data_IF_794153788194
#
_entry.id   IF_794153788194
#
_cell.length_a   1.000
_cell.length_b   1.000
_cell.length_c   1.000
_cell.angle_alpha   90.00
_cell.angle_beta   90.00
_cell.angle_gamma   90.00
#
_symmetry.space_group_name_H-M   'P 1'
#
loop_
_entity.id
_entity.type
_entity.pdbx_description
1 polymer ?
#
# COMPACT_ATOMS: atom_id res chain seq x y z
N UNK A 1 -20.80 10.14 -11.72
CA UNK A 1 -20.19 9.02 -12.54
C UNK A 1 -18.47 8.65 -12.04
N UNK A 2 -17.99 7.66 -11.69
CA UNK A 2 -17.27 7.13 -10.81
C UNK A 2 -16.04 7.69 -11.51
N UNK A 3 -15.12 8.34 -10.71
CA UNK A 3 -13.24 8.68 -11.02
C UNK A 3 -12.62 7.65 -11.04
N UNK A 4 -12.35 6.67 -11.67
CA UNK A 4 -11.33 6.23 -12.19
C UNK A 4 -10.08 6.55 -12.52
N UNK A 5 -8.66 6.72 -12.13
CA UNK A 5 -7.47 6.87 -12.55
C UNK A 5 -6.77 5.36 -13.23
N UNK A 6 -6.57 5.51 -14.31
CA UNK A 6 -5.67 5.06 -14.91
C UNK A 6 -4.14 6.24 -15.41
N UNK A 7 -2.93 5.96 -14.81
CA UNK A 7 -1.77 6.47 -14.78
C UNK A 7 -0.20 6.24 -14.39
N UNK A 8 -0.04 5.61 -15.44
CA UNK A 8 1.34 5.06 -14.94
C UNK A 8 2.62 6.45 -15.00
N UNK A 9 3.20 6.00 -13.89
CA UNK A 9 4.44 6.54 -13.33
C UNK A 9 5.80 6.50 -13.55
N UNK A 10 5.98 5.45 -13.86
CA UNK A 10 7.32 4.74 -14.44
C UNK A 10 8.43 4.40 -13.06
N UNK A 11 7.11 4.46 -12.25
CA UNK A 11 7.75 3.46 -10.71
C UNK A 11 8.38 1.92 -10.83
N UNK A 12 7.37 1.14 -11.30
CA UNK A 12 7.29 -0.14 -11.61
C UNK A 12 8.61 -0.47 -12.16
N UNK A 13 9.22 0.48 -13.87
CA UNK A 13 10.18 0.37 -14.51
C UNK A 13 11.59 0.76 -13.91
N UNK A 14 11.66 1.45 -12.88
CA UNK A 14 13.00 1.60 -11.92
C UNK A 14 13.18 0.40 -10.65
N UNK A 15 11.98 -0.18 -10.44
CA UNK A 15 12.06 -1.82 -9.82
C UNK A 15 12.99 -2.43 -10.18
N UNK A 16 14.41 -3.64 -9.20
CA UNK A 16 14.34 -4.90 -9.43
C UNK A 16 14.12 -5.91 -9.91
N UNK A 17 14.40 -6.07 -11.41
CA UNK A 17 13.79 -7.26 -12.18
C UNK A 17 12.85 -8.37 -11.58
N UNK A 18 13.15 -8.93 -10.43
CA UNK A 18 12.34 -9.87 -9.40
C UNK A 18 11.31 -8.82 -9.04
N UNK A 19 11.40 -8.17 -8.95
CA UNK A 19 9.89 -7.34 -7.99
C UNK A 19 8.99 -6.84 -8.92
N UNK A 20 9.81 -6.38 -10.41
CA UNK A 20 8.64 -5.94 -11.28
C UNK A 20 8.63 -7.55 -11.87
N UNK A 21 8.89 -8.23 -12.01
CA UNK A 21 8.43 -9.28 -12.09
C UNK A 21 7.63 -10.31 -11.39
N UNK A 22 7.16 -10.02 -10.57
CA UNK A 22 6.11 -10.58 -9.41
C UNK A 22 5.08 -9.56 -9.57
N UNK A 23 4.79 -7.88 -9.82
CA UNK A 23 4.21 -7.18 -10.09
C UNK A 23 3.42 -7.38 -11.18
N UNK A 24 4.39 -7.29 -12.46
CA UNK A 24 3.34 -8.15 -13.64
C UNK A 24 2.88 -9.57 -13.59
N UNK A 25 3.27 -10.52 -12.76
CA UNK A 25 3.02 -11.68 -12.15
C UNK A 25 1.11 -11.22 -11.38
N UNK A 26 1.02 -10.47 -10.63
CA UNK A 26 -0.11 -10.08 -10.14
C UNK A 26 -0.69 -9.77 -10.60
N UNK A 27 -0.39 -8.39 -11.51
CA UNK A 27 -1.58 -7.05 -12.16
C UNK A 27 -2.38 -7.87 -12.83
N UNK A 28 -2.56 -9.08 -13.39
CA UNK A 28 -3.19 -9.82 -14.20
C UNK A 28 -4.50 -10.52 -13.35
N UNK A 29 -4.09 -11.38 -12.27
CA UNK A 29 -4.96 -11.32 -11.46
C UNK A 29 -5.51 -10.53 -10.58
N UNK A 30 -5.17 -9.58 -9.73
CA UNK A 30 -5.56 -8.64 -9.62
C UNK A 30 -6.91 -7.73 -10.58
N UNK A 31 -6.46 -7.13 -11.42
CA UNK A 31 -7.43 -6.65 -12.66
C UNK A 31 -8.89 -7.03 -12.49
N UNK A 32 -9.04 -8.81 -12.67
CA UNK A 32 -10.88 -8.71 -12.28
C UNK A 32 -11.86 -8.13 -11.11
N UNK A 33 -10.57 -8.76 -9.89
CA UNK A 33 -11.09 -8.11 -8.89
C UNK A 33 -11.74 -7.00 -8.47
N UNK A 34 -12.74 -7.11 -7.22
CA UNK A 34 -12.88 -5.98 -6.77
C UNK A 34 -11.77 -5.15 -5.58
N UNK A 35 -11.98 -3.79 -4.86
CA UNK A 35 -11.14 -3.09 -4.45
C UNK A 35 -11.34 -3.86 -2.90
N UNK A 36 -12.28 -4.15 -2.70
CA UNK A 36 -12.26 -5.31 -1.09
C UNK A 36 -12.07 -6.30 -1.15
N UNK A 37 -11.58 -7.10 -2.25
CA UNK A 37 -10.72 -8.44 -2.50
C UNK A 37 -9.32 -8.18 -2.47
N UNK A 38 -8.99 -6.88 -3.35
CA UNK A 38 -7.68 -6.48 -3.77
C UNK A 38 -7.06 -6.17 -2.57
N UNK A 39 -7.68 -5.31 -0.98
CA UNK A 39 -7.67 -5.22 -0.30
C UNK A 39 -7.28 -6.36 0.72
N UNK A 40 -8.01 -6.65 1.02
CA UNK A 40 -8.10 -8.34 1.88
C UNK A 40 -6.63 -9.22 1.26
N UNK A 41 -6.89 -9.46 -0.03
CA UNK A 41 -5.61 -10.38 -0.47
C UNK A 41 -3.75 -9.41 -0.19
N UNK A 42 -3.91 -8.32 -0.47
CA UNK A 42 -2.92 -7.17 0.04
C UNK A 42 -2.24 -7.64 1.43
N UNK A 43 -3.37 -6.94 2.38
CA UNK A 43 -3.42 -7.05 3.94
C UNK A 43 -2.92 -8.12 4.42
N UNK A 44 -3.34 -9.20 3.73
CA UNK A 44 -3.32 -10.67 4.62
C UNK A 44 -1.84 -10.72 4.10
N UNK A 45 -1.07 -10.87 2.93
CA UNK A 45 -0.16 -11.24 2.28
C UNK A 45 0.72 -10.09 3.03
N UNK A 46 0.85 -9.37 3.56
CA UNK A 46 1.16 -8.60 4.88
C UNK A 46 1.72 -8.99 5.85
N UNK A 47 0.33 -9.00 6.56
CA UNK A 47 0.04 -10.11 7.93
C UNK A 47 0.77 -11.38 7.90
N UNK A 48 0.77 -12.24 7.08
CA UNK A 48 1.49 -13.65 6.61
C UNK A 48 2.79 -13.26 6.70
N UNK A 49 3.46 -12.82 6.05
CA UNK A 49 4.86 -12.24 5.71
C UNK A 49 5.15 -12.10 7.46
N UNK A 50 4.70 -10.88 7.66
CA UNK A 50 5.17 -10.47 8.99
C UNK A 50 5.07 -11.33 10.14
N UNK A 51 4.39 -12.25 10.74
CA UNK A 51 3.86 -12.69 11.23
C UNK A 51 5.09 -13.97 11.14
N UNK A 52 6.20 -14.57 10.28
CA UNK A 52 7.03 -15.74 10.21
C UNK A 52 8.50 -14.95 9.99
N UNK A 53 8.62 -13.05 10.30
CA UNK A 53 10.24 -12.95 10.56
C UNK A 53 10.23 -11.98 11.69
N UNK A 54 11.39 -11.95 12.20
CA UNK A 54 11.76 -11.19 13.65
C UNK A 54 11.22 -10.11 13.40
N UNK A 55 10.79 -9.46 14.91
CA UNK A 55 10.54 -8.01 14.83
C UNK A 55 11.26 -7.41 13.91
N UNK A 56 12.89 -7.27 14.52
CA UNK A 56 13.63 -6.38 13.36
C UNK A 56 13.79 -6.38 12.16
N UNK A 57 13.08 -7.75 11.43
CA UNK A 57 13.08 -7.34 10.10
C UNK A 57 11.70 -6.56 9.26
N UNK A 58 10.97 -7.03 10.08
CA UNK A 58 9.49 -6.11 9.52
C UNK A 58 9.44 -5.27 9.12
N UNK A 59 10.48 -3.95 9.30
CA UNK A 59 10.78 -3.22 9.10
C UNK A 59 10.76 -2.96 6.71
N UNK A 60 11.78 -3.78 6.96
CA UNK A 60 12.17 -4.22 5.43
C UNK A 60 10.95 -4.91 4.49
N UNK A 61 9.84 -5.98 5.33
CA UNK A 61 8.75 -6.54 5.20
C UNK A 61 7.61 -6.02 4.60
N UNK A 62 7.58 -4.37 6.00
CA UNK A 62 6.88 -3.63 5.19
C UNK A 62 7.10 -2.63 4.12
N UNK A 63 8.56 -2.22 3.88
CA UNK A 63 9.04 -1.50 2.83
C UNK A 63 9.11 -2.47 1.37
N UNK A 64 8.79 -3.58 1.43
CA UNK A 64 8.69 -4.43 0.49
C UNK A 64 7.42 -4.40 -0.24
N UNK A 65 6.32 -4.63 0.97
CA UNK A 65 4.97 -4.69 0.83
C UNK A 65 4.44 -3.35 -0.03
N UNK A 66 4.76 -2.17 0.69
CA UNK A 66 4.45 -0.84 -0.07
C UNK A 66 5.17 -0.61 -1.26
N UNK A 67 6.10 -1.10 -1.62
CA UNK A 67 6.28 -1.33 -3.25
C UNK A 67 6.21 -2.22 -3.97
N UNK A 68 5.38 -3.30 -3.50
CA UNK A 68 4.31 -3.95 -4.59
C UNK A 68 3.20 -3.04 -4.32
N UNK A 69 2.50 -3.06 -3.53
CA UNK A 69 0.84 -2.39 -3.56
C UNK A 69 1.50 -1.25 -4.28
N UNK A 70 2.12 -0.30 -4.54
CA UNK A 70 2.23 0.66 -5.06
C UNK A 70 2.64 0.41 -6.62
N UNK A 71 3.63 -0.33 -6.93
CA UNK A 71 3.68 -1.18 -8.26
C UNK A 71 2.27 -1.50 -8.62
N UNK A 72 1.51 -2.35 -8.30
CA UNK A 72 0.48 -2.71 -8.22
C UNK A 72 -0.79 -1.78 -8.82
N UNK A 73 -0.79 -0.59 -7.66
CA UNK A 73 -1.31 0.53 -8.45
C UNK A 73 -0.82 1.24 -9.12
N UNK A 74 0.30 1.30 -10.03
CA UNK A 74 -0.05 1.86 -11.36
C UNK A 74 -0.29 1.22 -12.46
N UNK A 75 -1.01 -0.46 -12.38
CA UNK A 75 -1.39 -1.80 -13.12
C UNK A 75 -2.56 -2.02 -13.67
N UNK A 76 -3.47 -1.03 -12.17
CA UNK A 76 -4.73 -1.26 -11.21
C UNK A 76 -5.82 0.19 -11.52
N UNK A 77 -7.28 -0.17 -11.94
CA UNK A 77 -7.71 0.89 -11.66
C UNK A 77 -7.69 1.29 -10.35
N UNK A 78 -7.57 2.57 -10.06
CA UNK A 78 -7.51 3.62 -8.97
C UNK A 78 -8.84 4.33 -8.81
N UNK A 79 -9.60 3.15 -8.00
CA UNK A 79 -11.29 4.06 -7.64
C UNK A 79 -11.23 5.22 -6.26
N UNK A 80 -11.26 5.99 -6.71
CA UNK A 80 -10.99 7.09 -5.77
C UNK A 80 -11.96 7.19 -5.49
N UNK A 81 -13.41 6.66 -4.86
CA UNK A 81 -14.45 6.70 -4.24
C UNK A 81 -14.20 5.26 -3.25
N UNK A 82 -12.98 4.05 -3.71
CA UNK A 82 -13.04 3.45 -2.40
C UNK A 82 -12.12 3.52 -1.48
N UNK A 83 -12.97 3.50 -0.16
CA UNK A 83 -12.13 3.48 1.00
C UNK A 83 -10.79 2.61 1.19
N UNK A 84 -10.74 1.15 0.13
CA UNK A 84 -9.75 0.80 0.44
C UNK A 84 -8.66 1.07 -0.90
N UNK A 85 -9.08 1.24 -1.67
CA UNK A 85 -8.17 2.19 -2.91
C UNK A 85 -7.41 3.05 -2.05
N UNK A 86 -8.27 3.93 -1.50
CA UNK A 86 -7.54 5.05 -1.16
C UNK A 86 -6.48 5.06 0.11
N UNK A 87 -7.40 3.99 1.25
CA UNK A 87 -5.90 3.47 2.07
C UNK A 87 -4.71 3.18 1.64
N UNK A 88 -4.95 2.53 0.61
CA UNK A 88 -3.29 1.93 -0.06
C UNK A 88 -2.71 3.05 -0.81
N UNK A 89 -3.54 3.59 -1.18
CA UNK A 89 -2.48 4.83 -2.19
C UNK A 89 -2.03 6.14 -1.22
N UNK A 90 -2.66 5.90 -0.19
CA UNK A 90 -1.94 7.13 1.35
C UNK A 90 -0.20 6.56 1.79
N UNK A 91 -0.18 5.43 1.83
CA UNK A 91 0.83 4.59 1.92
C UNK A 91 2.11 4.60 0.78
N UNK A 92 1.70 4.95 -0.43
CA UNK A 92 2.69 4.56 -1.61
C UNK A 92 3.64 5.37 -1.39
N UNK A 93 5.16 4.98 -2.04
CA UNK A 93 6.15 5.87 -1.72
C UNK A 93 5.89 7.12 -3.13
N UNK A 94 5.01 6.88 -4.07
CA UNK A 94 4.59 7.78 -4.88
C UNK A 94 3.63 9.23 -4.39
N UNK A 95 4.78 10.12 -4.11
CA UNK A 95 3.93 11.53 -3.71
C UNK A 95 2.61 11.86 -4.16
N UNK A 96 2.65 11.39 -5.66
CA UNK A 96 0.84 12.22 -6.39
C UNK A 96 0.14 10.64 -6.22
N UNK A 97 0.42 10.02 -5.34
CA UNK A 97 -0.39 8.67 -4.90
C UNK A 97 -1.00 9.51 -3.67
N UNK A 98 -0.42 9.95 -2.44
CA UNK A 98 -0.50 10.15 -1.40
C UNK A 98 -1.41 11.56 -1.47
N UNK A 99 -1.05 12.50 -2.54
CA UNK A 99 -1.73 13.74 -2.34
C UNK A 99 -3.15 13.38 -2.99
N UNK A 100 -3.32 12.48 -3.91
CA UNK A 100 -4.49 11.96 -4.79
C UNK A 100 -4.82 11.38 -3.43
N UNK A 101 -4.69 10.59 -2.59
CA UNK A 101 -5.61 10.28 -1.27
C UNK A 101 -5.84 11.18 -0.46
N UNK A 102 -5.16 11.77 -0.42
CA UNK A 102 -5.34 12.83 0.75
C UNK A 102 -6.75 13.74 0.38
N UNK A 103 -6.86 14.66 -1.43
CA UNK A 103 -7.55 15.15 -1.39
C UNK A 103 -9.09 14.58 -1.93
N UNK A 104 -9.17 13.48 -2.08
CA UNK A 104 -10.18 12.56 -2.26
C UNK A 104 -10.85 11.71 -0.78
N UNK A 105 -10.16 11.97 0.67
CA UNK A 105 -10.49 11.84 1.64
C UNK A 105 -10.44 13.05 2.46
N UNK A 106 -11.53 13.17 2.72
CA UNK A 106 -11.93 14.80 3.19
C UNK A 106 -12.12 14.51 4.86
N UNK A 107 -12.50 13.26 5.49
CA UNK A 107 -12.26 12.47 6.56
C UNK A 107 -11.49 11.51 6.71
N UNK A 108 -10.32 11.62 7.12
CA UNK A 108 -9.20 10.24 7.17
C UNK A 108 -9.77 9.24 8.26
N UNK A 109 -10.17 9.92 9.65
CA UNK A 109 -10.70 9.34 10.32
C UNK A 109 -11.73 8.36 10.78
N UNK A 110 -12.69 9.23 9.89
CA UNK A 110 -13.96 8.26 9.64
C UNK A 110 -13.78 7.31 8.16
N UNK A 111 -13.33 7.19 7.40
CA UNK A 111 -12.31 6.49 6.68
C UNK A 111 -11.41 5.03 7.25
N UNK A 112 -10.35 5.58 8.44
CA UNK A 112 -9.96 4.82 8.88
C UNK A 112 -11.17 3.92 10.11
N UNK A 113 -11.63 4.65 11.05
CA UNK A 113 -12.71 3.50 11.63
C UNK A 113 -13.98 2.70 10.62
N UNK A 114 -14.06 3.17 9.46
CA UNK A 114 -14.69 2.21 8.74
C UNK A 114 -13.57 1.21 7.89
N UNK A 115 -12.70 1.56 7.67
CA UNK A 115 -11.42 0.43 7.34
C UNK A 115 -11.66 -1.11 8.84
N UNK A 116 -11.18 -0.27 9.93
CA UNK A 116 -11.38 -1.10 10.92
C UNK A 116 -12.19 -2.06 11.28
N UNK A 117 -13.62 -1.49 10.96
CA UNK A 117 -14.77 -2.55 11.50
C UNK A 117 -15.29 -3.35 10.08
N UNK A 118 -14.99 -2.61 9.03
CA UNK A 118 -15.39 -3.76 7.86
C UNK A 118 -13.92 -4.76 8.01
N UNK A 119 -12.78 -4.83 8.36
CA UNK A 119 -11.61 -5.45 7.51
C UNK A 119 -10.59 -5.87 9.29
N UNK A 120 -11.07 -6.02 9.95
CA UNK A 120 -10.21 -6.30 11.36
C UNK A 120 -8.97 -6.64 11.62
N UNK A 121 -8.36 -7.23 10.51
CA UNK A 121 -7.23 -7.47 10.33
C UNK A 121 -6.41 -5.91 9.61
N UNK A 122 -7.26 -5.21 9.19
CA UNK A 122 -6.32 -3.65 8.95
C UNK A 122 -5.56 -3.26 10.35
N UNK A 123 -6.02 -3.54 11.05
CA UNK A 123 -5.66 -2.96 12.42
C UNK A 123 -4.22 -3.40 12.48
N UNK A 124 -3.66 -4.35 12.07
CA UNK A 124 -2.42 -4.93 12.76
C UNK A 124 -1.58 -4.22 11.62
N UNK A 125 -1.65 -4.16 9.93
CA UNK A 125 -1.53 -3.28 8.80
C UNK A 125 -0.90 -1.94 9.08
N UNK A 126 -2.26 -1.06 9.91
CA UNK A 126 -1.92 -0.36 10.37
C UNK A 126 -0.74 0.41 11.55
N UNK A 127 -0.92 -0.56 12.18
CA UNK A 127 0.37 -0.72 13.58
C UNK A 127 1.97 -0.77 12.81
N UNK A 128 2.12 -2.63 11.88
CA UNK A 128 3.08 -2.16 10.88
C UNK A 128 3.91 -0.90 10.39
N UNK A 129 2.47 -0.54 9.72
CA UNK A 129 3.23 0.64 9.02
C UNK A 129 3.53 1.96 9.44
N UNK A 130 2.84 1.84 10.92
CA UNK A 130 2.86 2.95 11.64
C UNK A 130 4.44 2.74 12.63
N UNK A 131 4.61 1.75 12.75
CA UNK A 131 6.23 1.27 13.26
C UNK A 131 7.44 1.20 12.39
N UNK A 132 6.72 1.05 10.89
CA UNK A 132 7.97 1.07 10.15
C UNK A 132 8.28 2.89 9.48
N UNK A 133 6.90 3.47 9.46
CA UNK A 133 7.39 4.93 9.33
C UNK A 133 8.52 5.84 11.02
N UNK A 134 8.06 5.05 12.11
CA UNK A 134 8.86 5.70 13.08
C UNK A 134 10.29 5.14 12.95
N UNK A 135 10.36 3.52 12.37
CA UNK A 135 11.64 3.17 12.10
C UNK A 135 12.47 4.19 11.06
N UNK A 136 11.95 4.37 10.36
CA UNK A 136 12.42 5.12 9.10
C UNK A 136 12.88 6.28 9.13
N UNK A 137 12.22 7.26 9.90
CA UNK A 137 11.93 8.11 10.49
C UNK A 137 13.25 8.53 12.02
N UNK A 138 14.01 7.35 12.50
CA UNK A 138 14.57 6.98 13.07
C UNK A 138 16.21 7.18 11.99
N UNK A 139 15.71 6.51 11.04
CA UNK A 139 16.64 5.74 10.41
C UNK A 139 17.78 6.75 9.55
N UNK A 140 16.71 7.59 8.68
CA UNK A 140 17.22 9.27 8.13
C UNK A 140 17.86 9.95 9.24
N UNK A 141 17.78 10.24 10.98
CA UNK A 141 18.08 11.08 11.49
C UNK A 141 19.77 10.50 11.80
N UNK A 142 19.95 9.16 11.47
CA UNK A 142 21.25 8.89 11.70
C UNK A 142 22.23 8.24 10.42
N UNK A 143 21.30 8.89 9.84
CA UNK A 143 22.62 9.06 8.40
C UNK A 143 23.60 10.62 8.60
N UNK A 144 24.76 10.29 8.99
CA UNK A 144 26.01 11.56 8.93
C UNK A 144 26.26 11.56 7.37
N UNK A 145 25.70 12.82 7.05
CA UNK A 145 26.53 13.62 6.07
C UNK A 145 27.70 13.85 5.31
#
# INVERSE_FOLDING_TARGET
MAVTEYSRHGFCELLPPETRAQIEMMAPEFLPETWPVRFVALISMLEDIAAKVAEDDQPFVVNNWVIIVTGLLEHLPRDLRSPECLALMRHSPLERFRQTAVRNTPDTEQQAAFLRREYPQWTVVEDLLRDYETWAAKQSLSKPH
#
